data_IF_838938365264
#
_entry.id   IF_838938365264
#
_cell.length_a   1.000
_cell.length_b   1.000
_cell.length_c   1.000
_cell.angle_alpha   90.00
_cell.angle_beta   90.00
_cell.angle_gamma   90.00
#
_symmetry.space_group_name_H-M   'P 1'
#
loop_
_entity.id
_entity.type
_entity.pdbx_description
1 polymer ?
#
# COMPACT_ATOMS: atom_id res chain seq x y z
N UNK A 1 6.84 2.72 -13.59
CA UNK A 1 5.81 3.64 -13.94
C UNK A 1 4.46 2.05 -14.56
N UNK A 2 4.95 1.15 -15.16
CA UNK A 2 3.83 0.05 -15.39
C UNK A 2 3.65 -0.93 -14.54
N UNK A 3 4.78 -1.31 -14.08
CA UNK A 3 4.25 -2.10 -12.89
C UNK A 3 3.37 -1.54 -11.41
N UNK A 4 4.49 -0.44 -10.89
CA UNK A 4 3.10 0.49 -9.86
C UNK A 4 1.97 1.06 -10.25
N UNK A 5 2.33 1.59 -11.37
CA UNK A 5 0.66 2.50 -11.30
C UNK A 5 -0.36 2.16 -12.55
N UNK A 6 0.35 1.94 -13.52
CA UNK A 6 -0.54 1.10 -14.61
C UNK A 6 -1.31 -0.13 -14.21
N UNK A 7 -0.33 -1.14 -13.68
CA UNK A 7 -0.89 -2.08 -13.38
C UNK A 7 -1.87 -1.83 -12.28
N UNK A 8 -2.06 -1.63 -10.96
CA UNK A 8 -2.48 -1.16 -10.18
C UNK A 8 -3.85 -0.51 -10.72
N UNK A 9 -3.55 0.65 -11.34
CA UNK A 9 -5.20 1.18 -11.85
C UNK A 9 -6.16 0.20 -12.79
N UNK A 10 -5.49 -0.83 -13.66
CA UNK A 10 -5.90 -1.54 -14.26
C UNK A 10 -7.06 -2.49 -13.67
N UNK A 11 -6.23 -2.98 -12.52
CA UNK A 11 -6.75 -4.22 -11.86
C UNK A 11 -7.46 -3.65 -11.03
N UNK A 12 -7.59 -2.74 -10.48
CA UNK A 12 -8.85 -1.91 -9.62
C UNK A 12 -10.13 -1.72 -10.78
N UNK A 13 -9.61 -0.87 -11.89
CA UNK A 13 -10.95 -0.71 -12.78
C UNK A 13 -11.03 -2.02 -12.89
N UNK A 14 -10.75 -3.44 -13.36
CA UNK A 14 -11.28 -4.63 -13.77
C UNK A 14 -12.18 -5.34 -12.32
N UNK A 15 -11.32 -5.30 -11.52
CA UNK A 15 -11.96 -5.37 -10.18
C UNK A 15 -13.39 -4.74 -9.82
N UNK A 16 -13.46 -3.56 -9.93
CA UNK A 16 -14.77 -2.72 -9.58
C UNK A 16 -15.50 -3.58 -10.16
N UNK A 17 -15.71 -3.98 -11.56
CA UNK A 17 -16.73 -4.23 -12.67
C UNK A 17 -16.88 -5.83 -12.13
N UNK A 18 -16.50 -6.70 -11.09
CA UNK A 18 -16.86 -7.59 -10.75
C UNK A 18 -17.63 -7.42 -9.24
N UNK A 19 -17.08 -6.05 -8.72
CA UNK A 19 -17.10 -6.07 -6.72
C UNK A 19 -18.48 -5.15 -6.93
N UNK A 20 -19.45 -4.56 -8.08
CA UNK A 20 -19.74 -3.98 -7.98
C UNK A 20 -21.22 -4.25 -7.28
N UNK A 21 -21.54 -5.34 -7.18
CA UNK A 21 -22.52 -6.18 -6.66
C UNK A 21 -22.73 -6.61 -5.83
N UNK A 22 -21.81 -6.46 -5.06
CA UNK A 22 -21.73 -7.55 -3.51
C UNK A 22 -21.08 -6.29 -2.97
N UNK A 23 -20.10 -5.29 -3.47
CA UNK A 23 -18.99 -4.91 -2.37
C UNK A 23 -17.85 -5.44 -2.31
N UNK A 24 -16.84 -5.35 -0.84
CA UNK A 24 -15.73 -5.95 -1.33
C UNK A 24 -14.77 -5.22 -0.88
N UNK A 25 -13.38 -4.96 -0.69
CA UNK A 25 -12.24 -4.43 0.02
C UNK A 25 -11.27 -4.62 -1.51
N UNK A 26 -10.64 -3.79 -1.64
CA UNK A 26 -9.38 -3.38 -2.20
C UNK A 26 -8.15 -2.75 -1.50
N UNK A 27 -7.30 -3.73 -1.68
CA UNK A 27 -6.29 -2.97 -0.58
C UNK A 27 -4.83 -2.48 -1.87
N UNK A 28 -3.94 -1.44 -1.57
CA UNK A 28 -2.97 -1.42 -2.61
C UNK A 28 -1.73 -1.26 -1.85
N UNK A 29 -0.70 -1.67 -1.87
CA UNK A 29 0.35 -1.40 -1.14
C UNK A 29 1.38 0.07 -1.63
N UNK A 30 2.02 0.75 -1.54
CA UNK A 30 2.36 1.86 -1.44
C UNK A 30 4.16 1.76 -0.96
N UNK A 31 4.28 2.80 -0.17
CA UNK A 31 5.64 3.21 0.40
C UNK A 31 5.55 3.95 1.14
N UNK A 32 6.71 4.36 2.26
CA UNK A 32 6.75 5.19 2.75
C UNK A 32 7.36 6.16 1.73
N UNK A 33 8.11 5.50 0.92
CA UNK A 33 9.09 6.69 -0.04
C UNK A 33 8.16 7.39 -0.96
N UNK A 34 6.51 7.06 -1.26
CA UNK A 34 6.12 7.74 -1.51
C UNK A 34 5.12 8.94 -0.93
N UNK A 35 5.69 9.06 0.41
CA UNK A 35 5.03 10.71 1.19
C UNK A 35 5.92 11.84 1.35
N UNK A 36 7.59 11.06 1.20
CA UNK A 36 8.65 11.86 1.21
C UNK A 36 9.64 11.77 0.49
N UNK A 37 10.18 12.86 -0.01
CA UNK A 37 11.41 13.09 -1.24
C UNK A 37 12.67 12.28 -0.58
N UNK A 38 13.04 11.33 -1.94
CA UNK A 38 13.97 10.82 -1.75
C UNK A 38 15.35 10.77 -3.45
N UNK A 39 16.01 11.58 -2.75
CA UNK A 39 17.08 11.74 -3.47
C UNK A 39 17.55 10.36 -4.55
N UNK A 40 17.23 10.79 -5.90
CA UNK A 40 17.85 9.25 -6.31
C UNK A 40 16.96 8.28 -6.37
N UNK A 41 15.76 8.17 -6.09
CA UNK A 41 14.38 7.99 -6.17
C UNK A 41 13.33 8.24 -6.57
N UNK A 42 13.87 9.13 -8.06
CA UNK A 42 12.44 9.46 -8.43
C UNK A 42 11.27 9.07 -9.21
N UNK A 43 11.54 7.74 -9.49
CA UNK A 43 10.42 6.97 -10.49
C UNK A 43 9.52 6.21 -9.52
N UNK A 44 10.71 5.57 -8.62
CA UNK A 44 9.87 4.69 -7.48
C UNK A 44 9.06 5.32 -6.47
N UNK A 45 9.46 6.79 -5.71
CA UNK A 45 8.30 8.15 -5.21
C UNK A 45 7.35 8.48 -5.73
N UNK A 46 7.93 8.74 -6.92
CA UNK A 46 6.70 9.13 -7.65
C UNK A 46 5.84 8.38 -7.66
N UNK A 47 5.59 6.85 -8.21
CA UNK A 47 4.84 5.87 -8.48
C UNK A 47 3.75 5.45 -7.29
N UNK A 48 4.91 5.20 -6.43
CA UNK A 48 4.26 4.97 -5.06
C UNK A 48 3.41 6.22 -4.42
N UNK A 49 3.66 7.32 -4.97
CA UNK A 49 2.76 8.83 -4.53
C UNK A 49 1.22 8.92 -5.30
N UNK A 50 1.60 7.86 -6.37
CA UNK A 50 0.95 7.74 -7.35
C UNK A 50 -0.52 6.55 -6.97
N UNK A 51 -0.13 5.52 -6.32
CA UNK A 51 -1.01 4.38 -5.49
C UNK A 51 -1.45 5.02 -4.35
N UNK A 52 -0.80 5.76 -3.78
CA UNK A 52 -1.45 6.65 -2.57
C UNK A 52 -2.88 7.42 -3.09
N UNK A 53 -2.31 8.27 -4.38
CA UNK A 53 -3.26 9.10 -4.61
C UNK A 53 -4.46 8.79 -4.94
N UNK A 54 -4.16 7.15 -6.12
CA UNK A 54 -5.50 6.68 -6.63
C UNK A 54 -6.26 5.83 -5.53
N UNK A 55 -5.79 5.82 -4.62
CA UNK A 55 -6.10 4.77 -3.44
C UNK A 55 -7.63 5.88 -2.52
N UNK A 56 -6.94 6.58 -1.99
CA UNK A 56 -7.70 7.78 -1.53
C UNK A 56 -8.59 8.32 -2.28
N UNK A 57 -8.44 8.61 -4.06
CA UNK A 57 -9.49 9.53 -4.77
C UNK A 57 -11.01 8.50 -4.45
N UNK A 58 -10.46 6.90 -4.99
CA UNK A 58 -11.31 6.12 -5.35
C UNK A 58 -12.06 5.05 -4.04
N UNK A 59 -11.83 5.94 -2.51
CA UNK A 59 -12.32 5.50 -1.49
C UNK A 59 -13.84 6.18 -1.69
N UNK A 60 -13.84 7.51 -2.08
CA UNK A 60 -15.28 8.19 -1.98
C UNK A 60 -16.30 7.57 -3.39
N UNK A 61 -15.25 7.61 -4.49
CA UNK A 61 -16.43 7.32 -5.19
C UNK A 61 -16.68 5.61 -4.97
N UNK A 62 -16.24 4.97 -4.70
CA UNK A 62 -16.43 3.21 -4.72
C UNK A 62 -17.50 3.25 -3.63
N UNK A 63 -17.52 4.04 -2.80
CA UNK A 63 -18.73 3.78 -0.91
C UNK A 63 -20.13 3.38 -1.95
N UNK A 64 -20.14 4.28 -2.80
CA UNK A 64 -21.87 3.51 -3.33
C UNK A 64 -21.76 2.20 -3.53
N UNK A 65 -21.28 1.54 -4.00
CA UNK A 65 -20.83 0.28 -4.55
C UNK A 65 -20.83 -0.83 -2.91
N UNK A 66 -20.12 0.10 -2.08
CA UNK A 66 -20.10 -1.25 -0.78
C UNK A 66 -18.53 -1.34 -0.83
N UNK A 67 -17.90 -0.76 -1.51
CA UNK A 67 -16.14 -1.37 -1.93
C UNK A 67 -15.78 -0.21 -1.06
N UNK A 68 -14.95 -1.03 -0.45
CA UNK A 68 -14.02 -0.25 0.93
C UNK A 68 -12.53 -0.23 0.23
N UNK A 69 -11.64 0.74 0.06
CA UNK A 69 -10.42 0.81 -0.77
C UNK A 69 -9.51 1.20 0.52
N UNK A 70 -8.67 0.49 0.73
CA UNK A 70 -7.20 0.90 1.59
C UNK A 70 -5.98 0.65 1.04
N UNK A 71 -4.71 1.84 1.60
CA UNK A 71 -3.66 1.98 1.17
C UNK A 71 -2.88 1.61 2.77
N UNK A 72 -1.75 0.92 2.13
CA UNK A 72 -0.98 0.62 3.40
C UNK A 72 0.68 1.29 2.81
N UNK A 73 1.10 1.90 3.73
CA UNK A 73 2.93 2.67 3.18
C UNK A 73 3.56 1.71 4.06
N UNK A 74 3.98 0.88 3.92
CA UNK A 74 5.48 -0.54 4.83
C UNK A 74 6.64 0.94 4.40
N UNK A 75 7.49 0.97 5.24
CA UNK A 75 8.57 1.87 5.91
C UNK A 75 9.48 0.12 5.19
N UNK A 76 10.52 0.56 6.12
CA UNK A 76 12.24 -0.28 5.19
C UNK A 76 11.74 -1.57 5.87
N UNK A 77 11.72 -2.31 5.13
CA UNK A 77 11.53 -4.29 5.40
C UNK A 77 12.25 -5.06 4.54
N UNK A 78 12.57 -5.89 4.90
CA UNK A 78 13.78 -6.77 4.45
C UNK A 78 13.04 -8.03 3.34
N UNK A 79 13.29 -7.20 2.09
CA UNK A 79 12.69 -7.61 0.95
C UNK A 79 14.02 -7.80 0.04
N UNK A 80 13.62 -8.69 -1.08
CA UNK A 80 14.77 -8.65 -2.15
C UNK A 80 14.74 -7.33 -2.93
N UNK A 81 13.73 -6.76 -2.84
CA UNK A 81 13.78 -5.32 -3.09
C UNK A 81 15.05 -3.72 -2.31
N UNK A 82 14.63 -4.36 -1.33
CA UNK A 82 15.06 -3.50 0.00
C UNK A 82 16.82 -3.56 -0.08
N UNK A 83 16.75 -5.37 -0.14
CA UNK A 83 18.30 -5.05 -0.05
C UNK A 83 19.13 -5.05 -1.57
N UNK A 84 18.64 -4.57 -2.37
CA UNK A 84 19.12 -4.36 -3.58
C UNK A 84 19.30 -2.89 -3.49
N UNK A 85 18.41 -2.30 -2.61
CA UNK A 85 18.49 -0.36 -2.58
C UNK A 85 19.57 -0.23 -1.45
N UNK A 86 19.36 -0.64 -0.38
CA UNK A 86 20.41 -0.66 0.86
C UNK A 86 21.25 -1.59 1.41
N UNK A 87 22.08 -2.43 0.70
CA UNK A 87 22.94 -3.67 0.68
C UNK A 87 23.95 -3.64 1.75
N UNK A 88 23.95 -2.59 2.72
CA UNK A 88 24.62 -2.67 3.63
C UNK A 88 23.83 -2.39 4.91
N UNK A 89 22.48 -2.84 4.73
CA UNK A 89 21.30 -2.92 6.04
C UNK A 89 21.59 -3.83 6.66
N UNK A 90 21.58 -4.21 8.08
CA UNK A 90 21.15 -5.56 8.53
C UNK A 90 19.90 -5.84 8.62
N UNK A 91 18.82 -6.85 7.40
CA UNK A 91 17.94 -7.35 7.34
C UNK A 91 17.54 -7.74 8.52
N UNK A 92 18.16 -7.98 10.16
CA UNK A 92 17.10 -8.27 11.36
C UNK A 92 16.68 -7.02 11.71
N UNK A 93 17.37 -5.80 11.58
CA UNK A 93 17.03 -4.29 12.33
C UNK A 93 15.69 -3.66 11.77
N UNK A 94 15.10 -4.06 10.63
CA UNK A 94 13.84 -3.72 10.13
C UNK A 94 12.77 -4.53 10.04
N UNK A 95 11.49 -4.36 9.24
CA UNK A 95 10.39 -5.12 9.34
C UNK A 95 10.70 -6.72 8.78
N UNK A 96 10.37 -7.37 9.26
CA UNK A 96 10.21 -8.79 8.38
C UNK A 96 8.60 -8.49 7.24
N UNK A 97 8.71 -8.94 6.78
CA UNK A 97 7.29 -9.21 5.24
C UNK A 97 6.75 -9.64 5.95
N UNK A 98 6.46 -10.51 7.15
CA UNK A 98 5.43 -11.53 7.83
C UNK A 98 4.74 -10.46 8.74
N UNK A 99 5.29 -9.00 9.01
CA UNK A 99 4.59 -7.78 10.51
C UNK A 99 4.40 -7.40 9.07
N UNK A 100 4.38 -7.05 7.72
CA UNK A 100 3.52 -6.27 6.96
C UNK A 100 2.32 -7.27 6.68
N UNK A 101 2.49 -8.27 6.42
CA UNK A 101 1.46 -9.33 5.87
C UNK A 101 0.39 -9.62 6.75
N UNK A 102 0.52 -9.70 8.30
CA UNK A 102 -0.51 -9.50 9.61
C UNK A 102 -1.33 -8.68 10.05
N UNK A 103 -0.84 -7.42 9.24
CA UNK A 103 -1.38 -5.93 9.26
C UNK A 103 -2.41 -6.00 7.85
N UNK A 104 -1.82 -6.49 7.03
CA UNK A 104 -2.80 -6.35 5.61
C UNK A 104 -4.08 -7.21 5.91
N UNK A 105 -3.48 -8.59 6.68
CA UNK A 105 -5.00 -9.57 6.71
C UNK A 105 -5.67 -8.86 7.82
N UNK A 106 -5.40 -8.19 8.73
CA UNK A 106 -7.03 -7.50 9.26
C UNK A 106 -6.87 -6.24 8.83
N UNK A 107 -6.57 -5.87 7.37
CA UNK A 107 -7.36 -4.81 6.93
C UNK A 107 -8.39 -5.26 6.04
N UNK A 108 -8.48 -6.63 5.42
CA UNK A 108 -9.27 -7.27 4.66
C UNK A 108 -9.86 -8.19 5.77
N UNK A 109 -9.47 -8.54 6.98
CA UNK A 109 -10.85 -8.71 7.33
C UNK A 109 -12.13 -8.26 7.02
N UNK A 110 -13.43 -9.15 7.55
CA UNK A 110 -14.76 -8.75 7.86
C UNK A 110 -14.86 -7.51 8.59
N UNK A 111 -14.32 -8.22 10.00
CA UNK A 111 -14.29 -7.18 11.06
C UNK A 111 -13.66 -5.74 11.11
N UNK A 112 -12.93 -5.77 10.29
CA UNK A 112 -12.07 -4.09 9.71
C UNK A 112 -13.59 -3.12 9.60
N UNK A 113 -14.20 -2.26 9.56
CA UNK A 113 -14.72 -0.91 8.95
C UNK A 113 -14.37 0.25 8.87
N UNK A 114 -12.96 0.55 9.71
CA UNK A 114 -12.68 1.87 10.26
C UNK A 114 -11.71 2.72 9.16
N UNK A 115 -10.42 2.14 8.78
CA UNK A 115 -9.33 2.63 8.24
C UNK A 115 -9.30 2.52 6.67
N UNK A 116 -10.60 2.46 5.86
CA UNK A 116 -10.52 2.92 4.51
C UNK A 116 -10.50 4.40 4.24
N UNK A 117 -9.88 4.66 3.31
CA UNK A 117 -9.20 5.95 2.80
C UNK A 117 -8.65 6.94 3.50
N UNK A 118 -7.77 5.93 4.36
CA UNK A 118 -6.82 6.42 4.96
C UNK A 118 -4.88 5.69 4.14
N UNK A 119 -3.96 6.30 4.37
CA UNK A 119 -2.97 5.90 3.75
C UNK A 119 -2.22 5.38 5.34
N UNK A 120 -2.01 4.11 5.39
CA UNK A 120 -1.51 3.46 6.68
C UNK A 120 -0.42 3.21 6.83
N UNK A 121 0.35 3.82 7.63
CA UNK A 121 1.60 3.75 7.74
C UNK A 121 2.11 2.69 8.54
N UNK A 122 2.91 1.90 8.15
CA UNK A 122 3.35 0.18 8.40
C UNK A 122 4.54 0.48 8.65
N UNK A 123 5.34 0.63 9.96
CA UNK A 123 6.66 0.81 10.48
C UNK A 123 6.99 0.52 12.25
N UNK A 124 8.21 -0.43 11.82
CA UNK A 124 8.38 -0.51 13.23
C UNK A 124 9.50 0.98 14.31
N UNK A 125 8.94 0.90 15.13
CA UNK A 125 8.85 2.19 16.13
C UNK A 125 10.37 1.38 16.86
N UNK A 126 11.54 2.55 16.93
CA UNK A 126 13.00 2.31 17.18
C UNK A 126 12.23 2.65 18.73
N UNK A 127 12.42 2.11 20.04
CA UNK A 127 12.15 2.72 21.14
C UNK A 127 13.54 2.97 21.60
N UNK A 128 14.15 3.68 21.78
CA UNK A 128 15.30 4.10 22.92
C UNK A 128 15.04 3.50 24.67
#
# INVERSE_FOLDING_TARGET
YKINVFSPFILMRESVRYMKKNGGKILNVASTAGMTPRPGWLSYSSSKASVISMSQTLTDELSEYGIKVYCVSPGRCATKLRKRLAPNEDPRTIMQPIEVAEVICDLISDEECCLDGQNIIIRKQIRK
#
